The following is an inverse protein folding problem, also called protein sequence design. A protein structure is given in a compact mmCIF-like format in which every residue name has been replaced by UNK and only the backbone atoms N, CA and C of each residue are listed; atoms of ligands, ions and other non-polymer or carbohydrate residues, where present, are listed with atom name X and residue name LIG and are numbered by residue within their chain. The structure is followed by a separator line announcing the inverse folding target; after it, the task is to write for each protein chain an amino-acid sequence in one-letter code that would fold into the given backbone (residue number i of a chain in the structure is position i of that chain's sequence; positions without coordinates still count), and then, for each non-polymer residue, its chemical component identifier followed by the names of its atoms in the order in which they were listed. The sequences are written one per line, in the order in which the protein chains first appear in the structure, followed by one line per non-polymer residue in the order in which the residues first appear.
data_IF_054622579944
#
_entry.id   IF_054622579944
#
_cell.length_a   1.000
_cell.length_b   1.000
_cell.length_c   1.000
_cell.angle_alpha   90.00
_cell.angle_beta   90.00
_cell.angle_gamma   90.00
#
_symmetry.space_group_name_H-M   'P 1'
#
loop_
_entity.id
_entity.type
_entity.pdbx_description
1 polymer ?
#
# COMPACT_ATOMS: atom_id res chain seq x y z
N UNK A 1 17.58 4.55 -4.25
CA UNK A 1 16.97 3.94 -3.03
C UNK A 1 17.66 3.92 -1.78
N UNK A 2 17.21 4.61 -0.80
CA UNK A 2 17.91 4.61 0.39
C UNK A 2 17.24 4.17 1.71
N UNK A 3 17.58 4.24 2.73
CA UNK A 3 16.78 4.06 4.06
C UNK A 3 17.71 4.85 4.77
N UNK A 4 17.17 5.10 6.30
CA UNK A 4 17.69 5.56 6.99
C UNK A 4 18.80 4.83 7.97
N UNK A 5 19.40 4.91 8.32
CA UNK A 5 20.26 4.11 9.35
C UNK A 5 19.86 5.12 10.68
N UNK A 6 19.24 4.73 11.52
CA UNK A 6 18.67 4.84 12.76
C UNK A 6 19.91 5.12 14.06
N UNK A 7 21.03 4.25 13.48
CA UNK A 7 22.27 4.82 14.55
C UNK A 7 23.35 5.62 14.28
N UNK A 8 23.53 5.61 13.11
CA UNK A 8 24.29 7.10 12.66
C UNK A 8 23.14 8.11 12.53
N UNK A 9 21.79 8.20 12.09
CA UNK A 9 21.01 9.53 12.01
C UNK A 9 20.83 10.00 10.79
N UNK A 10 21.03 8.85 9.91
CA UNK A 10 21.42 9.43 8.21
C UNK A 10 20.73 8.88 7.55
N UNK A 11 20.49 9.05 6.31
CA UNK A 11 19.77 8.64 5.22
C UNK A 11 20.73 7.79 4.36
N UNK A 12 21.26 6.79 4.20
CA UNK A 12 22.28 5.79 3.37
C UNK A 12 21.37 4.97 2.34
N UNK A 13 22.64 5.04 1.30
CA UNK A 13 22.16 4.04 -0.19
C UNK A 13 21.47 2.98 0.61
N UNK A 14 20.64 2.05 -0.30
CA UNK A 14 20.11 0.86 0.54
C UNK A 14 20.84 -0.28 0.61
N UNK A 15 22.44 -0.25 -0.03
CA UNK A 15 22.86 -1.56 -0.10
C UNK A 15 23.72 -1.37 0.92
N UNK A 16 23.85 -0.33 1.96
CA UNK A 16 24.32 -0.60 3.19
C UNK A 16 23.56 -1.53 3.99
N UNK A 17 22.67 -2.09 3.95
CA UNK A 17 21.79 -2.99 4.78
C UNK A 17 22.22 -4.31 4.00
N UNK A 18 23.26 -4.30 2.95
CA UNK A 18 23.20 -5.60 2.30
C UNK A 18 24.26 -6.40 2.55
N UNK A 19 24.88 -6.13 4.08
CA UNK A 19 26.20 -7.24 4.28
C UNK A 19 25.63 -8.62 4.95
N UNK A 20 26.10 -9.26 3.75
CA UNK A 20 27.06 -10.62 3.60
C UNK A 20 27.54 -10.58 2.56
N UNK A 21 28.90 -10.87 3.09
CA UNK A 21 30.01 -11.00 1.71
C UNK A 21 29.38 -12.80 1.43
N UNK A 22 28.84 -13.59 1.96
CA UNK A 22 28.24 -14.85 1.28
C UNK A 22 27.30 -14.96 0.73
N UNK A 23 26.35 -13.83 0.34
CA UNK A 23 25.64 -14.58 -0.67
C UNK A 23 24.36 -15.07 -0.42
N UNK A 24 23.71 -15.12 1.10
CA UNK A 24 21.93 -15.30 1.47
C UNK A 24 21.43 -14.66 2.32
N UNK A 25 21.56 -13.62 2.95
CA UNK A 25 21.17 -13.00 4.03
C UNK A 25 20.26 -12.43 3.31
N UNK A 26 18.73 -12.19 3.77
CA UNK A 26 18.21 -11.05 3.43
C UNK A 26 18.40 -9.60 4.01
N UNK A 27 18.05 -8.48 3.42
CA UNK A 27 18.11 -7.09 3.80
C UNK A 27 17.52 -7.06 5.24
N UNK A 28 18.06 -6.41 6.37
CA UNK A 28 17.64 -6.26 7.81
C UNK A 28 17.32 -4.66 7.46
N UNK A 29 16.33 -4.77 7.29
CA UNK A 29 15.38 -3.54 7.40
C UNK A 29 14.04 -3.49 7.81
N UNK A 30 13.15 -2.36 8.79
CA UNK A 30 12.04 -2.23 9.08
C UNK A 30 11.42 -1.08 7.94
N UNK A 31 10.32 -1.44 7.73
CA UNK A 31 9.24 -0.37 7.10
C UNK A 31 8.15 0.13 7.49
N UNK A 32 8.09 1.75 7.90
CA UNK A 32 7.85 2.49 8.65
C UNK A 32 6.27 2.80 7.49
N UNK A 33 5.28 1.95 8.20
CA UNK A 33 3.75 2.85 7.38
C UNK A 33 3.00 3.78 7.97
N UNK A 34 2.75 4.57 8.10
CA UNK A 34 1.96 5.84 8.40
C UNK A 34 0.76 6.42 7.69
N UNK A 35 0.02 6.94 8.06
CA UNK A 35 -0.84 8.02 7.67
C UNK A 35 0.05 9.73 7.84
N UNK A 36 -0.92 10.15 6.73
CA UNK A 36 -0.40 11.69 6.72
C UNK A 36 -1.16 12.64 7.96
N UNK A 37 -0.77 13.59 8.58
CA UNK A 37 -1.60 14.25 9.40
C UNK A 37 -1.91 15.51 7.96
N UNK A 38 -3.29 16.29 9.27
CA UNK A 38 -3.69 17.94 8.11
C UNK A 38 -2.45 18.42 8.49
N UNK A 39 -1.26 18.37 8.98
CA UNK A 39 -0.31 19.20 9.43
C UNK A 39 0.67 19.12 8.45
N UNK A 40 0.93 17.41 7.98
CA UNK A 40 2.11 17.26 6.86
C UNK A 40 1.55 17.88 5.36
N UNK A 41 0.63 18.26 4.96
CA UNK A 41 -0.20 18.45 3.39
C UNK A 41 -1.07 18.91 3.78
N UNK A 42 -1.81 20.03 2.40
CA UNK A 42 -2.84 21.04 2.49
C UNK A 42 -2.90 21.90 3.22
N UNK A 43 -4.02 22.22 3.52
CA UNK A 43 -4.14 24.22 4.15
C UNK A 43 -3.74 23.86 5.17
N UNK A 44 -3.52 23.07 6.32
CA UNK A 44 -3.04 23.54 7.35
C UNK A 44 -1.17 22.95 7.53
N UNK A 45 -0.61 22.41 6.75
CA UNK A 45 0.56 21.75 6.49
C UNK A 45 1.72 22.95 6.65
N UNK A 46 2.48 22.55 8.14
CA UNK A 46 3.72 23.04 8.21
C UNK A 46 4.40 23.25 7.25
N UNK A 47 5.71 24.12 6.77
CA UNK A 47 6.90 24.18 6.20
C UNK A 47 7.49 22.52 6.92
N UNK A 48 7.82 21.35 5.38
CA UNK A 48 8.76 20.62 5.85
C UNK A 48 9.92 20.67 6.60
N UNK A 49 10.88 19.94 7.43
CA UNK A 49 11.26 20.39 8.56
C UNK A 49 13.24 20.16 8.01
N UNK A 50 13.67 21.27 7.44
CA UNK A 50 15.41 21.67 6.99
C UNK A 50 15.95 20.34 7.78
N UNK A 51 16.67 18.90 7.54
CA UNK A 51 17.53 18.00 8.51
C UNK A 51 18.72 17.75 7.56
N UNK A 52 19.66 17.90 8.58
CA UNK A 52 21.23 16.82 8.35
C UNK A 52 20.68 15.42 7.75
N UNK A 53 19.66 14.78 8.17
CA UNK A 53 19.45 13.25 8.58
C UNK A 53 20.00 13.23 6.55
N UNK A 54 19.06 13.81 6.09
CA UNK A 54 18.87 13.59 4.22
C UNK A 54 20.10 14.56 3.77
N UNK A 55 21.09 15.08 4.32
CA UNK A 55 21.72 16.32 3.96
C UNK A 55 21.45 17.82 3.33
N UNK A 56 20.46 17.81 4.22
CA UNK A 56 19.35 19.29 4.04
C UNK A 56 19.30 18.98 2.16
N UNK A 57 19.03 18.31 1.68
CA UNK A 57 18.85 17.77 0.38
C UNK A 57 17.22 17.88 -0.23
N UNK A 58 16.34 17.93 0.95
CA UNK A 58 14.69 18.53 0.71
C UNK A 58 14.28 18.51 2.16
N UNK A 59 13.28 19.34 2.12
CA UNK A 59 12.45 19.24 3.76
C UNK A 59 11.42 18.31 3.67
N UNK A 60 11.62 17.29 5.03
CA UNK A 60 10.94 16.46 5.63
C UNK A 60 9.51 17.16 5.95
N UNK A 61 8.57 16.37 5.66
CA UNK A 61 7.14 16.42 5.88
C UNK A 61 6.90 15.75 7.19
N UNK A 62 6.29 16.02 8.23
CA UNK A 62 6.21 15.50 9.76
C UNK A 62 5.07 16.06 10.47
N UNK A 63 4.37 15.52 11.35
CA UNK A 63 3.52 15.98 12.07
C UNK A 63 3.86 17.20 13.03
N UNK A 64 2.95 18.40 13.60
CA UNK A 64 3.10 19.19 14.30
C UNK A 64 3.61 18.96 15.53
N UNK A 65 4.82 19.09 16.30
CA UNK A 65 5.40 18.75 17.52
C UNK A 65 6.14 17.31 17.32
N UNK A 66 5.75 16.78 16.07
CA UNK A 66 6.91 15.57 15.78
C UNK A 66 8.09 15.90 15.85
N UNK A 67 9.35 15.31 15.66
CA UNK A 67 10.55 15.41 15.59
C UNK A 67 11.35 13.87 15.13
N UNK A 68 12.15 14.15 14.14
CA UNK A 68 12.91 12.63 13.79
C UNK A 68 13.66 12.06 13.91
N UNK A 69 14.30 12.89 15.74
CA UNK A 69 14.78 12.47 16.78
C UNK A 69 13.37 11.42 17.68
N UNK A 70 12.84 12.27 17.91
CA UNK A 70 11.88 11.95 19.05
C UNK A 70 11.19 9.93 17.89
N UNK A 71 10.67 10.25 17.11
CA UNK A 71 10.89 9.28 16.10
C UNK A 71 11.85 7.61 16.14
N UNK A 72 13.17 8.29 15.81
CA UNK A 72 14.37 7.72 15.90
C UNK A 72 14.55 7.03 17.16
N UNK A 73 14.54 7.44 18.04
CA UNK A 73 14.57 6.54 19.65
C UNK A 73 13.26 5.90 20.08
N UNK A 74 11.54 6.45 19.38
CA UNK A 74 11.05 5.49 19.79
C UNK A 74 11.52 3.73 19.05
N UNK A 75 11.21 4.20 17.56
CA UNK A 75 11.94 2.82 16.58
C UNK A 75 13.36 2.39 17.48
N UNK A 76 14.17 2.87 17.83
CA UNK A 76 15.48 1.72 18.67
C UNK A 76 15.13 1.24 19.68
N UNK A 77 13.76 1.89 20.41
CA UNK A 77 13.83 1.26 21.08
C UNK A 77 12.37 0.21 21.27
N UNK A 78 12.17 0.09 20.32
CA UNK A 78 10.65 -0.71 19.89
C UNK A 78 11.45 -1.92 20.35
N UNK A 79 10.48 -2.63 21.51
CA UNK A 79 10.52 -4.43 21.60
C UNK A 79 10.36 -5.26 20.74
N UNK A 80 10.39 -6.34 20.25
CA UNK A 80 10.10 -7.19 19.28
C UNK A 80 10.07 -8.09 19.60
N UNK A 81 10.92 -8.55 21.02
CA UNK A 81 10.64 -9.99 21.49
C UNK A 81 11.19 -10.02 22.54
N UNK A 82 11.98 -11.11 23.31
CA UNK A 82 13.39 -11.09 24.12
C UNK A 82 14.50 -10.89 23.55
N UNK A 83 15.09 -10.12 24.32
CA UNK A 83 16.52 -9.95 23.79
C UNK A 83 16.75 -9.25 21.97
N UNK A 84 15.50 -8.84 21.17
CA UNK A 84 15.21 -8.21 20.15
C UNK A 84 14.87 -6.37 20.59
N UNK A 85 16.45 -6.01 20.03
CA UNK A 85 16.14 -4.46 20.16
C UNK A 85 15.83 -3.67 19.21
N UNK A 86 15.49 -2.60 18.54
CA UNK A 86 14.80 -1.99 17.48
C UNK A 86 15.76 -1.94 16.42
N UNK A 87 15.27 -1.38 15.16
CA UNK A 87 15.94 -1.22 14.09
C UNK A 87 17.03 -1.00 14.04
N UNK A 88 18.51 -1.07 13.06
CA UNK A 88 19.34 -0.51 12.80
C UNK A 88 18.88 0.49 11.53
N UNK A 89 18.38 -0.33 10.95
CA UNK A 89 18.19 0.33 8.89
C UNK A 89 16.25 0.51 8.75
N UNK A 90 15.69 1.44 8.58
CA UNK A 90 14.32 1.66 8.35
C UNK A 90 14.42 2.45 6.66
N UNK A 91 13.15 2.04 6.08
CA UNK A 91 12.92 2.51 5.15
C UNK A 91 11.40 3.38 5.37
N UNK A 92 11.72 5.06 5.51
CA UNK A 92 10.51 5.64 5.35
C UNK A 92 10.48 6.91 4.61
N UNK A 93 9.20 6.80 3.60
CA UNK A 93 8.82 7.60 2.74
C UNK A 93 9.36 9.02 3.07
N UNK A 94 8.92 10.09 3.89
CA UNK A 94 9.42 11.11 4.23
C UNK A 94 10.94 11.81 4.27
N UNK A 95 11.97 10.53 4.81
CA UNK A 95 13.31 10.37 4.37
C UNK A 95 14.01 9.91 3.69
N UNK A 96 13.26 8.75 2.89
CA UNK A 96 13.83 7.71 1.92
C UNK A 96 13.81 8.72 0.47
N UNK A 97 13.05 8.70 0.30
CA UNK A 97 11.91 9.84 -0.55
C UNK A 97 12.50 10.82 -0.75
N UNK A 98 12.92 11.75 -2.13
CA UNK A 98 12.56 13.14 -2.25
C UNK A 98 11.51 13.56 -1.89
N UNK A 99 11.13 14.78 -1.02
CA UNK A 99 10.23 15.39 -1.49
C UNK A 99 9.88 16.58 -2.12
N UNK A 100 8.68 17.31 -1.89
CA UNK A 100 8.56 18.16 -3.09
C UNK A 100 9.59 19.53 -2.11
N UNK A 101 9.53 20.34 -2.52
CA UNK A 101 10.46 21.33 -2.18
C UNK A 101 11.08 22.59 -3.00
N UNK A 102 12.61 22.65 -3.10
CA UNK A 102 13.00 23.63 -4.24
C UNK A 102 13.48 23.44 -5.19
N UNK A 103 12.18 24.42 -5.75
CA UNK A 103 12.54 24.00 -7.17
C UNK A 103 13.57 23.33 -8.68
N UNK A 104 14.45 23.83 -8.05
CA UNK A 104 15.87 23.21 -8.43
C UNK A 104 15.81 21.77 -8.36
N UNK A 105 15.12 21.01 -7.21
CA UNK A 105 15.33 19.47 -7.32
C UNK A 105 13.91 18.55 -7.64
N UNK A 106 12.83 19.70 -8.32
CA UNK A 106 11.75 19.49 -8.64
C UNK A 106 12.03 18.27 -10.15
N UNK A 107 12.97 18.29 -10.68
CA UNK A 107 13.06 17.60 -12.10
C UNK A 107 13.94 16.06 -11.56
N UNK A 108 14.84 16.39 -10.44
CA UNK A 108 15.35 15.23 -9.88
C UNK A 108 14.65 14.29 -9.08
N UNK A 109 13.75 14.88 -8.68
CA UNK A 109 12.59 14.50 -7.97
C UNK A 109 11.37 13.35 -8.85
N UNK A 110 11.31 13.95 -9.76
CA UNK A 110 10.69 13.63 -10.90
C UNK A 110 10.72 12.61 -11.28
N UNK A 111 12.01 12.34 -12.00
CA UNK A 111 12.85 11.49 -12.04
C UNK A 111 13.34 10.17 -11.07
N UNK A 112 13.58 10.69 -10.22
CA UNK A 112 13.79 9.33 -8.73
C UNK A 112 11.96 8.66 -8.93
N UNK A 113 11.11 9.33 -8.65
CA UNK A 113 9.37 9.39 -8.50
C UNK A 113 8.97 8.36 -8.85
N UNK A 114 9.42 8.83 -10.62
CA UNK A 114 8.98 7.73 -11.60
C UNK A 114 9.54 6.04 -11.51
N UNK A 115 10.45 5.80 -10.87
CA UNK A 115 11.03 4.63 -10.67
C UNK A 115 10.80 3.83 -8.77
N UNK A 116 10.75 5.03 -8.22
CA UNK A 116 10.77 4.86 -6.89
C UNK A 116 9.66 4.93 -6.11
N UNK A 117 8.63 5.18 -6.39
CA UNK A 117 7.05 5.13 -5.80
C UNK A 117 6.61 3.66 -6.54
N UNK A 118 6.66 3.56 -7.68
CA UNK A 118 6.41 1.92 -8.33
C UNK A 118 6.83 0.75 -7.21
N UNK A 119 7.90 1.52 -6.76
CA UNK A 119 8.81 -0.15 -6.13
C UNK A 119 8.57 0.30 -5.21
N UNK A 120 7.61 1.22 -3.89
CA UNK A 120 7.29 0.79 -2.83
C UNK A 120 6.97 -0.35 -1.98
N UNK A 121 6.00 -0.67 -2.41
CA UNK A 121 5.66 -1.85 -2.08
C UNK A 121 6.54 -2.77 -1.92
N UNK A 122 7.71 -3.20 -2.41
CA UNK A 122 8.94 -4.25 -2.86
C UNK A 122 9.67 -4.02 -1.76
N UNK A 123 9.74 -2.76 -1.23
CA UNK A 123 10.60 -2.14 0.21
C UNK A 123 9.47 -3.12 1.09
N UNK A 124 8.25 -2.44 1.14
CA UNK A 124 7.60 -3.36 2.39
C UNK A 124 7.66 -4.83 2.12
N UNK A 125 7.59 -5.66 1.31
CA UNK A 125 7.41 -7.13 0.93
C UNK A 125 8.93 -7.59 1.33
N UNK A 126 9.82 -6.72 1.13
CA UNK A 126 11.40 -7.14 1.81
C UNK A 126 11.77 -7.05 3.25
N UNK A 127 10.72 -5.79 3.69
CA UNK A 127 11.01 -5.74 5.00
C UNK A 127 10.78 -7.16 6.11
N UNK A 128 12.05 -6.85 7.16
CA UNK A 128 11.49 -7.85 8.02
C UNK A 128 10.76 -7.38 9.24
N UNK A 129 10.26 -6.76 9.23
CA UNK A 129 9.23 -5.78 10.11
C UNK A 129 8.53 -4.90 9.50
N UNK A 130 6.77 -4.52 9.98
CA UNK A 130 6.38 -3.05 9.42
C UNK A 130 5.99 -2.33 10.61
N UNK A 131 6.49 -1.48 10.70
CA UNK A 131 6.00 -0.47 12.10
C UNK A 131 5.17 0.60 11.49
N UNK A 132 3.41 0.51 12.50
CA UNK A 132 2.66 0.88 12.20
C UNK A 132 1.99 1.92 12.85
N UNK A 133 2.13 3.16 12.57
CA UNK A 133 1.53 4.21 13.09
C UNK A 133 -0.01 4.27 12.44
N UNK A 134 -1.00 4.47 13.21
CA UNK A 134 -2.54 4.56 12.92
C UNK A 134 -2.92 6.34 12.27
N UNK A 135 -2.37 6.88 13.21
CA UNK A 135 -2.68 8.36 13.30
C UNK A 135 -1.87 9.09 13.03
N UNK A 136 -0.58 9.19 12.39
CA UNK A 136 0.38 9.65 12.16
C UNK A 136 1.97 9.11 12.42
N UNK A 137 2.68 9.66 11.97
CA UNK A 137 4.27 9.22 11.98
C UNK A 137 4.67 9.83 13.67
N UNK A 138 4.89 9.28 14.56
CA UNK A 138 5.49 9.37 15.52
C UNK A 138 4.39 10.35 16.92
N UNK A 139 2.66 10.02 16.03
CA UNK A 139 1.57 10.73 16.47
C UNK A 139 1.00 9.49 17.40
N UNK A 140 0.82 9.87 18.88
CA UNK A 140 -0.16 8.88 19.69
C UNK A 140 -1.53 8.31 19.07
N UNK A 141 -1.66 7.27 19.41
CA UNK A 141 -2.79 6.71 18.58
C UNK A 141 -4.23 7.02 19.53
N UNK A 142 -4.83 7.18 18.88
CA UNK A 142 -6.34 7.86 19.39
C UNK A 142 -7.36 7.04 18.73
N UNK A 143 -8.49 6.61 19.54
CA UNK A 143 -9.83 5.69 19.25
C UNK A 143 -10.88 6.72 18.67
N UNK A 144 -10.67 7.89 17.57
CA UNK A 144 -11.04 8.62 17.16
C UNK A 144 -10.21 8.88 16.18
N UNK A 145 -10.94 9.30 15.06
CA UNK A 145 -11.20 10.23 13.59
C UNK A 145 -10.31 8.42 12.39
N UNK A 146 -11.30 7.52 12.51
CA UNK A 146 -10.58 6.64 11.68
C UNK A 146 -11.49 6.32 10.31
N UNK A 147 -12.51 7.76 10.31
CA UNK A 147 -13.24 7.77 9.01
C UNK A 147 -12.49 8.96 8.50
N UNK A 148 -11.65 9.64 9.45
CA UNK A 148 -10.71 10.59 8.37
C UNK A 148 -10.01 10.17 7.02
N UNK A 149 -10.07 10.90 6.02
CA UNK A 149 -9.52 10.35 4.51
C UNK A 149 -8.03 10.10 4.84
N UNK A 150 -7.18 10.80 5.57
CA UNK A 150 -6.00 10.66 6.05
C UNK A 150 -5.88 9.36 6.80
N UNK A 151 -6.79 9.21 7.96
CA UNK A 151 -6.36 8.47 8.70
C UNK A 151 -5.66 6.96 7.82
N UNK A 152 -5.21 5.74 8.44
CA UNK A 152 -4.05 4.83 7.99
C UNK A 152 -5.31 4.35 7.31
N UNK A 153 -6.47 3.71 8.09
CA UNK A 153 -8.03 3.20 7.32
C UNK A 153 -8.19 3.71 5.81
N UNK A 154 -7.83 4.66 5.91
CA UNK A 154 -8.81 5.34 4.53
C UNK A 154 -7.23 6.15 3.34
N UNK A 155 -6.58 5.73 4.00
CA UNK A 155 -5.47 6.31 2.77
C UNK A 155 -4.85 5.05 1.87
N UNK A 156 -4.84 5.24 0.51
CA UNK A 156 -4.48 4.48 -0.94
C UNK A 156 -3.29 3.64 -0.42
N UNK A 157 -2.17 4.63 -0.10
CA UNK A 157 -0.97 4.42 -0.36
C UNK A 157 -0.80 3.21 0.53
N UNK A 158 -1.11 3.13 2.24
CA UNK A 158 -0.92 1.92 3.28
C UNK A 158 -1.60 0.66 2.77
N UNK A 159 -2.39 0.30 1.98
CA UNK A 159 -2.74 -0.78 1.10
C UNK A 159 -1.54 -1.88 0.92
N UNK A 160 -0.32 -0.87 0.17
CA UNK A 160 0.97 -1.66 -0.67
C UNK A 160 1.56 -1.55 1.02
N UNK A 161 1.45 -1.53 1.63
CA UNK A 161 1.99 -1.79 3.31
C UNK A 161 1.80 -1.94 4.27
N UNK A 162 1.04 -3.08 3.95
CA UNK A 162 0.56 -4.35 4.85
C UNK A 162 1.29 -5.57 4.90
N UNK A 163 1.71 -5.85 5.73
CA UNK A 163 2.72 -7.35 6.43
C UNK A 163 1.58 -8.50 7.27
N UNK A 164 1.58 -9.42 7.62
CA UNK A 164 1.46 -9.80 8.66
C UNK A 164 2.83 -9.83 9.87
N UNK A 165 3.95 -9.42 9.33
CA UNK A 165 4.99 -9.19 10.17
C UNK A 165 5.09 -7.55 10.81
N UNK A 166 3.81 -6.87 11.28
CA UNK A 166 3.38 -5.83 11.57
C UNK A 166 3.64 -5.51 13.11
N UNK A 167 4.59 -4.16 13.61
CA UNK A 167 4.31 -4.12 15.19
C UNK A 167 3.64 -2.50 14.97
N UNK A 168 3.06 -2.64 15.82
CA UNK A 168 1.81 -1.05 16.69
C UNK A 168 2.62 -0.15 17.01
N UNK A 169 2.74 1.05 16.68
CA UNK A 169 3.59 1.95 16.92
C UNK A 169 2.73 3.33 17.37
N UNK A 170 3.34 4.19 17.97
CA UNK A 170 3.04 5.37 19.08
C UNK A 170 1.46 4.75 20.00
N UNK A 171 1.81 3.92 20.65
CA UNK A 171 1.24 3.51 21.72
C UNK A 171 0.75 4.25 23.28
N UNK A 172 -0.11 5.18 23.50
CA UNK A 172 -0.08 5.51 24.90
C UNK A 172 0.11 4.44 25.66
N UNK A 173 0.82 4.71 27.07
CA UNK A 173 1.13 3.44 28.25
C UNK A 173 -0.42 2.82 28.72
N UNK A 174 -1.74 3.40 28.50
CA UNK A 174 -3.12 2.95 28.58
C UNK A 174 -3.20 2.25 27.74
N UNK A 175 -2.73 1.55 26.48
CA UNK A 175 -3.30 0.77 25.57
C UNK A 175 -2.39 -0.10 25.52
N UNK A 176 -2.89 -1.41 26.05
CA UNK A 176 -1.83 -2.59 25.90
C UNK A 176 -2.00 -3.53 24.49
N UNK A 177 -2.87 -3.06 23.80
CA UNK A 177 -3.52 -3.95 22.58
C UNK A 177 -4.08 -2.60 21.77
N UNK A 178 -3.96 -1.99 21.25
CA UNK A 178 -4.52 -1.16 20.08
C UNK A 178 -5.89 -1.58 19.52
N UNK A 179 -5.56 -3.50 18.87
CA UNK A 179 -6.90 -4.12 18.08
C UNK A 179 -8.20 -4.18 18.72
N UNK A 180 -8.08 -3.78 20.00
CA UNK A 180 -9.04 -4.46 21.07
C UNK A 180 -9.71 -2.86 21.34
N UNK A 181 -9.15 -1.69 21.03
CA UNK A 181 -9.39 -0.54 21.69
C UNK A 181 -10.93 0.32 20.27
N UNK A 182 -12.09 0.30 20.88
CA UNK A 182 -13.14 0.46 20.42
C UNK A 182 -13.27 1.76 20.13
N UNK A 183 -14.41 2.37 18.36
CA UNK A 183 -13.90 4.03 17.70
C UNK A 183 -14.85 4.39 18.77
N UNK A 184 -14.26 5.26 19.06
CA UNK A 184 -15.26 6.69 19.63
C UNK A 184 -16.30 8.16 18.96
N UNK A 185 -15.53 7.45 17.35
CA UNK A 185 -16.48 8.19 16.51
C UNK A 185 -17.81 8.11 16.47
N UNK A 186 -18.32 6.72 16.27
CA UNK A 186 -19.57 6.49 16.13
C UNK A 186 -20.34 5.69 17.37
N UNK A 187 -20.95 6.55 18.06
CA UNK A 187 -21.90 5.29 19.39
C UNK A 187 -22.74 4.39 18.93
N UNK A 188 -23.05 4.44 17.64
CA UNK A 188 -23.78 3.04 17.33
C UNK A 188 -22.99 2.03 16.94
N UNK A 189 -22.16 1.99 16.37
CA UNK A 189 -21.29 1.25 15.29
C UNK A 189 -19.94 1.09 16.15
N UNK A 190 -20.27 0.66 17.44
CA UNK A 190 -18.91 0.39 18.38
C UNK A 190 -17.99 -0.83 17.82
N UNK A 191 -17.27 -0.38 17.11
CA UNK A 191 -16.54 -1.54 16.78
C UNK A 191 -14.95 -1.92 16.80
N UNK A 192 -14.49 -2.71 17.82
CA UNK A 192 -12.71 -2.81 17.76
C UNK A 192 -12.09 -2.17 16.14
N UNK A 193 -10.98 -1.54 16.39
CA UNK A 193 -9.78 -1.89 15.24
C UNK A 193 -9.42 -3.34 15.08
N UNK A 194 -9.51 -4.13 15.39
CA UNK A 194 -9.66 -5.60 14.53
C UNK A 194 -10.33 -5.64 13.48
N UNK A 195 -11.88 -5.38 13.74
CA UNK A 195 -12.47 -5.51 13.22
C UNK A 195 -12.85 -4.46 11.73
N UNK A 196 -12.50 -3.56 11.86
CA UNK A 196 -11.67 -2.29 11.00
C UNK A 196 -10.88 -3.13 10.06
N UNK A 197 -9.89 -3.65 11.02
CA UNK A 197 -8.91 -4.28 10.32
C UNK A 197 -8.96 -6.06 9.54
N UNK A 198 -9.93 -6.46 9.75
CA UNK A 198 -10.63 -7.74 8.94
C UNK A 198 -9.97 -8.02 7.49
N UNK A 199 -10.06 -7.23 6.70
CA UNK A 199 -10.04 -7.25 5.64
C UNK A 199 -8.65 -7.11 5.13
N UNK A 200 -8.20 -6.32 5.78
CA UNK A 200 -6.22 -6.09 5.66
C UNK A 200 -5.97 -7.22 6.12
N UNK A 201 -6.17 -8.25 7.21
CA UNK A 201 -5.70 -9.00 8.15
C UNK A 201 -5.54 -10.37 7.16
N UNK A 202 -6.53 -10.51 6.57
CA UNK A 202 -6.64 -11.48 5.74
C UNK A 202 -5.71 -11.25 4.30
N UNK A 203 -6.44 -10.41 3.49
CA UNK A 203 -4.97 -9.56 2.60
C UNK A 203 -3.92 -9.76 3.11
N UNK A 204 -3.30 -9.67 4.30
CA UNK A 204 -1.60 -9.75 5.02
C UNK A 204 -1.58 -11.06 4.39
N UNK A 205 -2.26 -12.26 5.42
CA UNK A 205 -1.96 -13.57 5.25
C UNK A 205 -2.60 -14.22 4.01
N UNK A 206 -3.38 -13.60 2.40
CA UNK A 206 -2.91 -13.96 1.21
C UNK A 206 -2.11 -13.86 0.81
N UNK A 207 -1.47 -12.47 0.70
CA UNK A 207 0.25 -12.11 0.29
C UNK A 207 1.48 -13.07 1.16
N UNK A 208 1.55 -13.65 2.22
CA UNK A 208 2.44 -14.37 3.05
C UNK A 208 2.75 -15.81 2.23
N UNK A 209 0.75 -16.58 2.05
CA UNK A 209 0.55 -17.93 1.81
C UNK A 209 0.35 -17.92 0.11
N UNK A 210 0.49 -16.96 -0.75
CA UNK A 210 0.33 -16.90 -1.69
C UNK A 210 -1.50 -16.43 -2.37
N UNK A 211 -1.75 -15.38 -3.14
CA UNK A 211 -2.88 -14.72 -3.69
C UNK A 211 -3.81 -16.10 -4.57
N UNK A 212 -4.83 -16.35 -3.96
CA UNK A 212 -5.69 -16.93 -4.44
C UNK A 212 -6.30 -16.40 -5.14
N UNK A 213 -6.21 -16.57 -6.97
CA UNK A 213 -6.67 -15.36 -7.62
C UNK A 213 -7.88 -14.41 -7.60
N UNK A 214 -8.90 -15.39 -7.23
CA UNK A 214 -10.40 -14.55 -7.39
C UNK A 214 -10.55 -13.71 -5.73
N UNK A 215 -10.68 -14.91 -4.95
CA UNK A 215 -11.06 -13.82 -3.74
C UNK A 215 -10.50 -13.13 -3.15
N UNK A 216 -9.15 -12.97 -3.20
CA UNK A 216 -8.05 -12.05 -2.55
C UNK A 216 -8.12 -10.71 -3.60
N UNK A 217 -8.58 -10.94 -4.83
CA UNK A 217 -8.22 -9.55 -5.60
C UNK A 217 -9.58 -8.76 -5.21
N UNK A 218 -11.02 -9.41 -5.42
CA UNK A 218 -11.58 -8.93 -4.90
C UNK A 218 -12.07 -8.36 -3.59
N UNK A 219 -11.07 -9.42 -2.84
CA UNK A 219 -11.31 -8.58 -1.06
C UNK A 219 -10.49 -7.18 -1.19
N UNK A 220 -8.99 -7.06 -2.43
CA UNK A 220 -8.25 -6.28 -2.46
C UNK A 220 -8.89 -4.94 -3.31
N UNK A 221 -9.54 -4.70 -3.94
CA UNK A 221 -10.55 -4.00 -4.44
C UNK A 221 -11.87 -3.32 -3.44
N UNK A 222 -11.98 -4.01 -2.77
CA UNK A 222 -13.06 -3.91 -1.77
C UNK A 222 -12.61 -3.18 -0.76
N UNK A 223 -11.00 -3.62 -0.57
CA UNK A 223 -10.65 -2.69 0.04
C UNK A 223 -9.70 -1.17 0.02
N UNK A 224 -9.53 -1.51 -1.22
CA UNK A 224 -8.85 -0.30 -2.05
C UNK A 224 -10.14 0.87 -2.22
N UNK A 225 -11.72 0.29 -2.90
CA UNK A 225 -12.26 1.00 -2.99
C UNK A 225 -12.41 2.35 -1.60
N UNK A 226 -12.32 2.26 -0.46
CA UNK A 226 -12.79 3.16 0.52
C UNK A 226 -11.93 4.21 0.87
N UNK A 227 -10.83 3.81 0.59
CA UNK A 227 -9.25 4.66 0.23
C UNK A 227 -9.41 5.70 -0.25
N UNK A 228 -8.66 6.98 0.22
CA UNK A 228 -8.68 7.77 -0.57
C UNK A 228 -6.60 7.92 -0.94
N UNK A 229 -6.56 8.95 -2.05
CA UNK A 229 -5.55 9.08 -3.06
C UNK A 229 -5.47 11.09 -2.91
N UNK A 230 -4.04 11.14 -3.17
CA UNK A 230 -3.81 12.11 -3.44
C UNK A 230 -4.10 12.75 -4.95
N UNK A 231 -3.44 11.86 -5.94
CA UNK A 231 -3.64 11.12 -7.16
C UNK A 231 -4.43 10.17 -7.44
N UNK A 232 -5.45 10.08 -8.50
CA UNK A 232 -6.45 9.18 -8.32
C UNK A 232 -5.49 7.63 -9.70
N UNK A 233 -4.06 7.90 -9.75
CA UNK A 233 -3.02 6.88 -10.15
C UNK A 233 -2.80 6.52 -9.14
N UNK A 234 -2.19 6.60 -7.86
CA UNK A 234 -1.74 6.61 -6.68
C UNK A 234 -2.93 5.17 -5.94
N UNK A 235 -3.87 4.76 -6.61
CA UNK A 235 -4.96 3.86 -6.06
C UNK A 235 -4.44 2.62 -7.26
N UNK A 236 -4.69 2.50 -7.79
CA UNK A 236 -3.76 1.48 -9.01
C UNK A 236 -2.72 1.29 -8.70
N UNK A 237 -1.49 1.85 -8.69
CA UNK A 237 -0.03 1.87 -7.97
C UNK A 237 -0.06 0.72 -6.67
N UNK A 238 -1.03 1.61 -5.62
CA UNK A 238 -0.81 1.14 -4.45
C UNK A 238 -1.30 -0.32 -4.55
N UNK A 239 -2.61 -1.13 -5.30
CA UNK A 239 -2.96 -1.90 -5.53
C UNK A 239 -2.17 -2.73 -5.93
N UNK A 240 -2.04 -2.92 -7.28
CA UNK A 240 -1.20 -3.14 -8.03
C UNK A 240 0.03 -3.64 -7.51
N UNK A 241 0.96 -2.80 -6.79
CA UNK A 241 2.11 -3.45 -6.06
C UNK A 241 1.88 -4.90 -5.20
N UNK A 242 0.76 -5.58 -4.63
CA UNK A 242 0.62 -6.19 -3.97
C UNK A 242 0.76 -7.60 -5.22
N UNK A 243 0.33 -7.54 -6.23
CA UNK A 243 -0.12 -8.20 -7.55
C UNK A 243 0.57 -9.12 -8.53
N UNK A 244 2.38 -9.10 -7.69
CA UNK A 244 3.53 -9.20 -8.15
C UNK A 244 3.47 -9.06 -9.36
N UNK A 245 3.81 -8.01 -10.06
CA UNK A 245 4.38 -7.57 -11.42
C UNK A 245 4.93 -8.42 -11.94
N UNK A 246 5.11 -9.16 -13.76
CA UNK A 246 6.45 -9.05 -13.75
C UNK A 246 7.08 -8.32 -14.64
N UNK A 247 6.70 -7.08 -14.89
CA UNK A 247 7.44 -5.82 -14.40
C UNK A 247 6.72 -4.73 -13.84
N UNK A 248 7.38 -3.41 -13.24
CA UNK A 248 6.91 -2.84 -12.85
C UNK A 248 6.94 -1.58 -13.70
N UNK A 249 5.82 -0.59 -14.00
CA UNK A 249 5.19 0.45 -14.64
C UNK A 249 5.83 1.37 -14.50
N UNK A 250 6.37 2.41 -15.22
CA UNK A 250 6.67 3.85 -14.73
C UNK A 250 5.76 4.29 -14.07
N UNK A 251 5.73 5.37 -13.24
CA UNK A 251 5.06 5.71 -12.68
C UNK A 251 5.04 7.65 -13.33
N UNK A 252 4.26 8.53 -13.38
CA UNK A 252 4.11 9.84 -13.94
C UNK A 252 2.75 10.09 -13.29
N UNK A 253 2.29 11.24 -12.69
CA UNK A 253 1.28 11.51 -11.78
C UNK A 253 0.26 11.88 -13.21
N UNK A 254 0.57 12.49 -14.57
CA UNK A 254 -0.03 12.93 -15.78
C UNK A 254 -0.98 11.60 -16.31
N UNK A 255 -0.96 10.41 -15.97
CA UNK A 255 -1.18 9.48 -16.58
C UNK A 255 -2.60 9.13 -16.73
N UNK A 256 -3.41 8.71 -18.26
CA UNK A 256 -4.21 8.61 -17.85
C UNK A 256 -4.92 7.06 -17.02
N UNK A 257 -5.83 6.98 -16.52
CA UNK A 257 -6.06 6.43 -15.56
C UNK A 257 -6.47 4.83 -16.00
N UNK A 258 -7.36 4.46 -17.26
CA UNK A 258 -7.27 3.24 -18.31
C UNK A 258 -6.09 2.72 -18.56
N UNK A 259 -5.63 3.69 -19.29
CA UNK A 259 -3.94 3.37 -19.84
C UNK A 259 -3.02 2.64 -18.83
N UNK A 260 -3.00 3.12 -17.80
CA UNK A 260 -2.43 2.49 -16.45
C UNK A 260 -2.97 1.41 -15.78
N UNK A 261 -4.34 1.78 -15.80
CA UNK A 261 -4.80 -0.15 -15.41
C UNK A 261 -4.82 -1.19 -16.48
N UNK A 262 -4.88 -0.83 -18.04
CA UNK A 262 -4.49 -1.56 -18.95
C UNK A 262 -2.73 -2.43 -18.73
N UNK A 263 -2.12 -1.27 -18.67
CA UNK A 263 -0.63 -1.63 -18.46
C UNK A 263 -0.45 -2.46 -17.43
N UNK A 264 -0.84 -2.28 -16.42
CA UNK A 264 -0.94 -2.94 -15.34
C UNK A 264 -1.05 -4.20 -14.94
N UNK A 265 -1.92 -4.78 -15.92
CA UNK A 265 -3.13 -6.42 -16.07
C UNK A 265 -2.54 -6.57 -16.75
N UNK A 266 -1.42 -6.04 -17.97
CA UNK A 266 -0.60 -6.37 -18.60
C UNK A 266 0.70 -6.89 -18.66
N UNK A 267 0.80 -6.95 -17.25
CA UNK A 267 2.28 -7.25 -16.67
C UNK A 267 1.81 -7.97 -15.17
N UNK A 268 0.26 -8.53 -14.91
CA UNK A 268 0.22 -9.10 -13.84
C UNK A 268 0.91 -10.75 -14.11
N UNK A 269 0.79 -11.42 -13.70
CA UNK A 269 1.09 -12.70 -13.52
C UNK A 269 -0.25 -13.82 -14.44
N UNK A 270 0.13 -14.05 -15.49
CA UNK A 270 -0.58 -15.40 -16.53
C UNK A 270 -2.15 -15.15 -16.03
N UNK A 271 -1.85 -15.97 -14.33
CA UNK A 271 -3.52 -16.46 -13.66
C UNK A 271 -4.17 -15.30 -13.00
N UNK A 272 -3.60 -14.38 -12.92
CA UNK A 272 -4.43 -13.19 -12.63
C UNK A 272 -5.27 -12.58 -13.54
N UNK A 273 -4.38 -12.23 -14.71
CA UNK A 273 -4.78 -11.96 -16.37
C UNK A 273 -6.33 -12.67 -16.84
N UNK A 274 -5.92 -13.93 -16.28
CA UNK A 274 -6.84 -15.00 -16.84
C UNK A 274 -8.08 -14.69 -15.53
N UNK A 275 -8.10 -14.30 -14.44
CA UNK A 275 -8.97 -14.52 -13.43
C UNK A 275 -9.77 -13.06 -13.96
N UNK A 276 -9.17 -11.53 -14.36
CA UNK A 276 -10.08 -10.18 -15.09
C UNK A 276 -10.65 -11.04 -16.09
N UNK A 277 -10.16 -12.19 -16.82
CA UNK A 277 -11.39 -12.48 -18.15
C UNK A 277 -12.25 -13.01 -18.18
N UNK A 278 -12.71 -13.91 -16.86
CA UNK A 278 -13.03 -15.15 -16.75
C UNK A 278 -14.16 -14.16 -15.06
N UNK A 279 -14.24 -13.40 -14.48
CA UNK A 279 -14.91 -13.50 -13.28
C UNK A 279 -15.52 -12.19 -13.24
N UNK A 280 -15.71 -11.70 -14.55
CA UNK A 280 -16.61 -10.29 -14.65
C UNK A 280 -17.86 -10.64 -15.57
N UNK A 281 -18.85 -10.07 -15.10
CA UNK A 281 -19.84 -10.71 -16.18
C UNK A 281 -20.40 -9.31 -17.20
N UNK A 282 -20.12 -8.55 -17.22
CA UNK A 282 -19.98 -7.48 -17.46
C UNK A 282 -18.70 -7.25 -18.46
N UNK A 283 -19.26 -6.54 -19.60
CA UNK A 283 -18.23 -6.01 -20.48
C UNK A 283 -17.59 -4.42 -19.94
N UNK A 284 -16.35 -4.23 -20.28
CA UNK A 284 -15.65 -3.36 -20.04
C UNK A 284 -16.15 -1.69 -21.03
N UNK A 285 -15.99 -1.03 -19.77
CA UNK A 285 -16.17 0.38 -20.10
C UNK A 285 -15.02 1.18 -20.92
N UNK A 286 -13.88 0.72 -20.89
CA UNK A 286 -12.55 1.26 -20.84
C UNK A 286 -12.57 0.65 -22.87
N UNK A 287 -11.19 0.92 -23.29
CA UNK A 287 -10.32 0.39 -24.21
C UNK A 287 -10.56 -1.35 -24.28
N UNK A 288 -10.31 -2.24 -23.32
CA UNK A 288 -10.79 -3.32 -23.49
C UNK A 288 -12.17 -3.83 -22.86
N UNK A 289 -12.56 -4.62 -24.26
CA UNK A 289 -14.00 -5.25 -23.65
C UNK A 289 -13.79 -6.31 -22.60
N UNK A 290 -12.99 -7.02 -22.59
CA UNK A 290 -13.14 -8.07 -22.09
C UNK A 290 -12.66 -8.44 -20.41
N UNK A 291 -12.57 -7.03 -19.80
CA UNK A 291 -11.98 -6.66 -18.37
C UNK A 291 -12.86 -5.38 -18.14
N UNK A 292 -13.04 -5.54 -16.95
CA UNK A 292 -13.58 -4.26 -15.91
C UNK A 292 -12.73 -3.14 -16.18
N UNK A 293 -12.89 -1.79 -16.63
CA UNK A 293 -12.49 -0.84 -16.81
C UNK A 293 -11.88 -0.59 -15.53
N UNK A 294 -11.06 0.52 -14.99
CA UNK A 294 -10.78 1.01 -13.39
C UNK A 294 -12.10 1.78 -12.58
N UNK A 295 -12.50 2.32 -13.72
CA UNK A 295 -13.62 3.04 -13.05
C UNK A 295 -14.70 2.04 -12.76
N UNK A 296 -14.89 0.71 -13.32
CA UNK A 296 -15.84 -0.39 -13.12
C UNK A 296 -15.32 -0.94 -11.81
N UNK A 297 -14.14 -1.03 -11.55
CA UNK A 297 -13.67 -1.34 -10.09
C UNK A 297 -14.11 -0.90 -9.27
N UNK A 298 -13.64 0.80 -9.20
CA UNK A 298 -14.03 1.51 -8.36
C UNK A 298 -15.49 1.46 -7.71
N UNK A 299 -16.15 1.59 -8.49
CA UNK A 299 -17.67 2.20 -8.58
C UNK A 299 -18.21 1.03 -8.21
N UNK A 300 -18.14 -0.18 -8.27
CA UNK A 300 -18.65 -1.73 -8.27
C UNK A 300 -20.46 -1.71 -9.14
N UNK A 301 -19.70 -1.43 -10.39
CA UNK A 301 -20.86 -1.82 -11.52
C UNK A 301 -20.30 -2.97 -12.05
N UNK A 302 -20.53 -3.68 -11.33
CA UNK A 302 -20.23 -5.65 -12.18
C UNK A 302 -20.57 -6.45 -11.02
N UNK A 303 -21.39 -7.31 -11.61
CA UNK A 303 -21.40 -8.57 -10.67
C UNK A 303 -20.50 -9.75 -10.83
N UNK A 304 -20.10 -10.28 -9.49
CA UNK A 304 -19.26 -11.40 -9.36
C UNK A 304 -19.67 -12.78 -9.44
N UNK A 305 -18.93 -13.01 -10.95
CA UNK A 305 -19.51 -14.44 -10.95
C UNK A 305 -19.29 -15.53 -9.64
N UNK A 306 -19.98 -16.15 -8.71
CA UNK A 306 -19.60 -16.40 -7.54
C UNK A 306 -19.30 -18.13 -7.94
N UNK A 307 -19.68 -18.63 -8.64
CA UNK A 307 -18.93 -19.80 -9.55
C UNK A 307 -18.33 -20.00 -10.29
N UNK A 308 -17.74 -19.92 -10.51
CA UNK A 308 -16.32 -20.37 -11.33
C UNK A 308 -15.77 -21.35 -11.62
N UNK A 309 -15.81 -22.52 -12.21
CA UNK A 309 -15.03 -24.16 -12.88
C UNK A 309 -13.91 -23.51 -13.98
N UNK A 310 -13.14 -23.89 -13.47
CA UNK A 310 -12.11 -23.84 -15.36
C UNK A 310 -12.93 -24.63 -15.81
N UNK A 311 -12.99 -24.48 -17.23
CA UNK A 311 -13.49 -25.39 -18.22
C UNK A 311 -12.61 -26.44 -18.70
N UNK A 312 -13.66 -27.29 -18.79
CA UNK A 312 -12.67 -28.81 -19.47
C UNK A 312 -12.53 -28.30 -20.23
N UNK A 313 -11.87 -29.11 -21.43
CA UNK A 313 -11.55 -29.10 -22.90
C UNK A 313 -12.11 -29.11 -23.81
N UNK A 314 -13.65 -29.15 -23.89
CA UNK A 314 -14.13 -29.14 -24.56
C UNK A 314 -15.43 -27.53 -24.26
N UNK A 315 -14.57 -27.00 -23.79
CA UNK A 315 -15.12 -25.43 -24.06
C UNK A 315 -14.92 -24.34 -25.10
N UNK A 316 -16.03 -23.95 -25.77
CA UNK A 316 -15.91 -23.27 -26.78
C UNK A 316 -16.68 -21.48 -26.10
N UNK A 317 -15.19 -21.07 -27.00
CA UNK A 317 -15.25 -19.70 -26.83
C UNK A 317 -14.90 -18.94 -28.12
N UNK A 318 -16.32 -17.79 -27.89
CA UNK A 318 -16.31 -16.79 -29.54
C UNK A 318 -15.88 -15.81 -29.22
N UNK A 319 -14.80 -15.26 -29.53
CA UNK A 319 -14.05 -13.84 -29.11
C UNK A 319 -15.03 -13.27 -30.64
N UNK A 320 -16.11 -11.92 -30.09
CA UNK A 320 -16.66 -11.05 -30.99
C UNK A 320 -15.85 -10.36 -31.42
N UNK A 321 -16.46 -10.12 -32.41
CA UNK A 321 -15.62 -8.72 -33.64
C UNK A 321 -15.48 -7.53 -33.25
N UNK A 322 -16.33 -7.36 -31.92
CA UNK A 322 -15.71 -5.48 -31.11
C UNK A 322 -15.02 -6.30 -29.70
N UNK A 323 -13.97 -7.47 -29.79
CA UNK A 323 -12.98 -7.86 -28.47
C UNK A 323 -13.96 -8.23 -27.08
N UNK A 324 -15.39 -8.73 -27.08
CA UNK A 324 -15.54 -9.25 -26.05
C UNK A 324 -15.54 -10.64 -26.24
N UNK A 325 -15.46 -11.46 -25.65
CA UNK A 325 -15.71 -12.75 -25.36
C UNK A 325 -16.84 -12.91 -24.78
N UNK A 326 -17.89 -13.72 -25.40
CA UNK A 326 -18.91 -14.30 -25.17
C UNK A 326 -19.06 -16.08 -24.66
N UNK A 327 -19.14 -16.22 -23.20
CA UNK A 327 -19.10 -17.63 -22.51
C UNK A 327 -20.11 -18.06 -22.78
N UNK A 328 -20.97 -19.02 -22.81
CA UNK A 328 -22.21 -19.30 -22.14
C UNK A 328 -21.67 -19.82 -20.67
N UNK A 329 -21.55 -19.04 -19.63
CA UNK A 329 -21.48 -18.78 -18.24
C UNK A 329 -23.46 -19.06 -18.20
N UNK A 330 -23.80 -20.34 -17.67
CA UNK A 330 -25.36 -20.79 -16.83
C UNK A 330 -24.89 -20.02 -15.54
N UNK A 331 -25.50 -18.84 -15.12
CA UNK A 331 -25.92 -18.02 -13.84
C UNK A 331 -26.44 -19.06 -12.91
N UNK A 332 -25.89 -19.88 -12.57
CA UNK A 332 -26.98 -20.68 -10.85
C UNK A 332 -27.30 -19.44 -9.88
N UNK A 333 -28.49 -19.09 -10.40
CA UNK A 333 -28.84 -18.42 -8.98
C UNK A 333 -29.69 -19.45 -8.35
N UNK A 334 -29.25 -19.68 -6.81
CA UNK A 334 -30.06 -20.74 -5.77
C UNK A 334 -28.41 -21.24 -5.28
N UNK A 335 -28.56 -21.36 -3.80
CA UNK A 335 -29.29 -21.37 -2.78
C UNK A 335 -28.03 -20.73 -1.83
#
# INVERSE_FOLDING_TARGET
RRLWDLYAHRVVPYQFSQVAWTGTTPTKHYAISHSWTDTMSGEFAQPGIDSPVNEHRWPVPLPRGVTLEAVRNELLNLEVGPGEVGAEYVWLDVVCLRQHGDSRNEKVRLMEWRIDVPMIGRIYSHALRVVRYYNGLGVAFQAFGWNNERHWLRRAWTVQEISTRTIQAGLPLSIANPLDVVCMDDPYNRRPLRDRLRSVMRLEHAIETGFSALQDILLLIQEMRPRQATRPVDKIVALCSLLRLTQIPMYSEDMDLEDVWALHIKYMPIRLQTAFLWLFDRTGLGKYKWRPSWEQLMTGGFAIVKHWKIPDDNFNMQATDDGSVSSPVQVFDGW
#
